data_IF_569685429161
#
_entry.id   IF_569685429161
#
_cell.length_a   1.000
_cell.length_b   1.000
_cell.length_c   1.000
_cell.angle_alpha   90.00
_cell.angle_beta   90.00
_cell.angle_gamma   90.00
#
_symmetry.space_group_name_H-M   'P 1'
#
loop_
_entity.id
_entity.type
_entity.pdbx_description
1 polymer ?
#
# COMPACT_ATOMS: atom_id res chain seq x y z
N UNK A 1 5.63 -0.74 -7.65
CA UNK A 1 4.81 0.13 -7.10
C UNK A 1 3.62 -0.32 -6.86
N UNK A 2 3.00 -0.60 -8.07
CA UNK A 2 1.76 -1.13 -8.06
C UNK A 2 2.14 -2.94 -7.54
N UNK A 3 2.98 -3.18 -7.86
CA UNK A 3 3.41 -4.77 -7.68
C UNK A 3 4.18 -4.81 -6.39
N UNK A 4 4.51 -5.32 -5.71
CA UNK A 4 3.74 -6.55 -5.43
C UNK A 4 1.78 -6.02 -4.17
N UNK A 5 1.77 -4.78 -4.46
CA UNK A 5 0.34 -4.00 -3.08
C UNK A 5 -0.51 -4.17 -3.92
N UNK A 6 -0.69 -4.22 -4.90
CA UNK A 6 -2.14 -4.15 -5.94
C UNK A 6 -2.64 -5.54 -5.38
N UNK A 7 -1.55 -7.14 -5.92
CA UNK A 7 -2.06 -8.13 -6.05
C UNK A 7 -2.40 -8.41 -4.50
N UNK A 8 -1.99 -7.91 -3.54
CA UNK A 8 -2.22 -8.46 -2.23
C UNK A 8 -3.55 -7.36 -1.44
N UNK A 9 -4.05 -6.95 -1.64
CA UNK A 9 -5.71 -6.32 -1.81
C UNK A 9 -6.16 -7.52 -2.34
N UNK A 10 -5.84 -7.29 -3.59
CA UNK A 10 -7.05 -8.15 -4.45
C UNK A 10 -7.22 -9.64 -4.09
N UNK A 11 -5.35 -10.17 -4.08
CA UNK A 11 -5.66 -11.56 -3.10
C UNK A 11 -6.36 -11.68 -1.39
N UNK A 12 -6.34 -10.74 -0.67
CA UNK A 12 -6.96 -11.01 0.93
C UNK A 12 -8.16 -11.14 0.45
N UNK A 13 -9.35 -10.28 -0.30
CA UNK A 13 -10.60 -10.46 -0.62
C UNK A 13 -11.20 -11.25 -1.81
N UNK A 14 -10.06 -12.01 -2.12
CA UNK A 14 -10.08 -13.24 -3.04
C UNK A 14 -10.77 -12.40 -4.42
N UNK A 15 -10.62 -11.16 -4.69
CA UNK A 15 -11.13 -10.68 -6.39
C UNK A 15 -11.48 -11.09 -7.31
N UNK A 16 -12.32 -11.56 -7.95
CA UNK A 16 -12.08 -12.17 -9.30
C UNK A 16 -11.37 -11.30 -10.35
N UNK A 17 -11.31 -10.07 -10.08
CA UNK A 17 -10.01 -9.68 -11.41
C UNK A 17 -9.71 -8.50 -10.88
N UNK A 18 -8.41 -7.84 -11.91
CA UNK A 18 -8.13 -6.21 -11.39
C UNK A 18 -9.07 -5.16 -12.59
N UNK A 19 -9.65 -4.35 -11.57
CA UNK A 19 -10.61 -3.41 -12.44
C UNK A 19 -10.35 -2.00 -12.48
N UNK A 20 -10.73 -1.12 -12.89
CA UNK A 20 -10.12 0.50 -12.79
C UNK A 20 -10.69 0.98 -11.39
N UNK A 21 -11.84 0.74 -10.15
CA UNK A 21 -11.85 1.53 -9.25
C UNK A 21 -10.41 0.89 -8.50
N UNK A 22 -10.11 -0.30 -8.64
CA UNK A 22 -8.78 -0.95 -7.73
C UNK A 22 -7.68 -0.11 -8.33
N UNK A 23 -6.85 0.23 -10.00
CA UNK A 23 -5.96 0.52 -10.42
C UNK A 23 -5.92 2.16 -9.38
N UNK A 24 -7.07 2.81 -9.78
CA UNK A 24 -7.22 4.58 -9.34
C UNK A 24 -7.37 4.37 -7.81
N UNK A 25 -7.97 3.69 -7.19
CA UNK A 25 -7.15 3.63 -5.46
C UNK A 25 -6.27 3.13 -5.37
N UNK A 26 -4.94 2.04 -6.29
CA UNK A 26 -3.80 2.15 -5.40
C UNK A 26 -3.17 3.76 -6.06
N UNK A 27 -3.39 4.04 -6.72
CA UNK A 27 -2.80 5.18 -7.63
C UNK A 27 -2.58 6.52 -6.33
N UNK A 28 -4.35 6.58 -6.19
CA UNK A 28 -4.16 7.40 -5.11
C UNK A 28 -4.02 7.22 -3.52
N UNK A 29 -3.67 5.89 -3.31
CA UNK A 29 -3.07 5.48 -2.16
C UNK A 29 -1.45 5.87 -2.11
N UNK A 30 -1.39 5.40 -3.52
CA UNK A 30 0.44 6.18 -3.57
C UNK A 30 1.07 7.41 -3.34
N UNK A 31 -0.19 8.14 -4.54
CA UNK A 31 0.12 9.67 -4.64
C UNK A 31 -0.57 10.51 -2.80
N UNK A 32 -1.15 9.76 -1.93
CA UNK A 32 -1.07 10.13 -0.15
C UNK A 32 0.26 9.85 0.09
N UNK A 33 0.89 8.35 0.31
CA UNK A 33 1.13 8.33 0.69
C UNK A 33 3.31 8.84 0.22
N UNK A 34 3.36 9.46 -0.84
CA UNK A 34 4.26 10.40 -1.67
C UNK A 34 4.12 11.48 -0.53
N UNK A 35 3.08 11.94 0.03
CA UNK A 35 2.86 12.89 0.24
C UNK A 35 2.90 13.11 2.24
N UNK A 36 3.03 11.69 2.77
CA UNK A 36 3.26 12.12 3.57
C UNK A 36 4.83 11.69 4.20
N UNK A 37 5.09 12.61 5.49
CA UNK A 37 6.75 12.42 5.90
C UNK A 37 7.44 11.27 6.21
N UNK A 38 8.54 11.12 5.36
CA UNK A 38 9.23 9.39 5.20
C UNK A 38 9.81 9.36 6.44
N UNK A 39 9.75 8.45 7.06
CA UNK A 39 10.40 7.78 8.49
C UNK A 39 11.88 7.72 8.23
N UNK A 40 12.55 8.14 9.52
CA UNK A 40 14.04 8.23 9.27
C UNK A 40 14.59 6.61 9.26
N UNK A 41 14.12 5.42 9.66
CA UNK A 41 14.68 4.08 9.16
C UNK A 41 14.84 4.20 7.16
N UNK A 42 13.78 4.70 6.27
CA UNK A 42 13.71 4.97 5.31
C UNK A 42 14.57 6.03 4.77
N UNK A 43 15.04 6.83 5.26
CA UNK A 43 15.70 8.17 4.98
C UNK A 43 17.70 7.39 5.11
N UNK A 44 18.07 6.59 6.36
CA UNK A 44 19.26 6.07 6.35
C UNK A 44 18.77 4.43 5.55
N UNK A 45 18.01 3.65 5.24
CA UNK A 45 18.50 2.82 4.17
C UNK A 45 19.17 3.43 2.58
N UNK A 46 18.29 4.74 2.50
CA UNK A 46 18.43 5.25 0.51
C UNK A 46 19.72 6.41 0.83
N UNK A 47 20.49 6.37 2.02
CA UNK A 47 21.66 7.32 2.26
C UNK A 47 20.94 8.92 2.19
N UNK A 48 20.04 9.40 2.11
CA UNK A 48 19.45 10.52 2.03
C UNK A 48 19.10 11.30 3.12
N UNK A 49 19.23 12.58 3.20
CA UNK A 49 19.33 13.75 4.28
C UNK A 49 17.50 13.85 3.72
N UNK A 50 16.46 13.82 4.30
CA UNK A 50 15.70 13.75 4.01
C UNK A 50 14.53 13.91 2.93
N UNK A 51 13.95 12.79 2.71
CA UNK A 51 13.44 12.41 1.62
C UNK A 51 11.72 13.46 2.00
N UNK A 52 11.94 13.51 0.94
CA UNK A 52 10.51 14.59 1.17
C UNK A 52 9.43 15.33 0.09
N UNK A 53 8.67 14.91 -0.47
CA UNK A 53 7.75 15.25 -1.45
C UNK A 53 8.15 16.77 -2.25
N UNK A 54 8.80 16.37 -3.55
CA UNK A 54 9.02 17.25 -4.29
C UNK A 54 9.87 16.87 -5.34
N UNK A 55 10.15 17.62 -6.59
CA UNK A 55 11.00 17.96 -7.70
C UNK A 55 12.01 16.15 -8.02
N UNK A 56 12.35 15.98 -6.58
CA UNK A 56 14.03 14.62 -6.65
C UNK A 56 12.97 13.49 -6.01
N UNK A 57 11.38 13.61 -5.66
CA UNK A 57 10.94 12.66 -4.85
C UNK A 57 9.64 13.08 -5.25
N UNK A 58 8.64 12.46 -5.64
CA UNK A 58 7.43 12.35 -6.82
C UNK A 58 6.80 11.00 -6.20
N UNK A 59 7.46 9.69 -6.09
CA UNK A 59 6.74 8.64 -5.19
C UNK A 59 7.65 7.72 -4.79
N UNK A 60 6.98 7.05 -4.01
CA UNK A 60 7.72 6.16 -2.69
C UNK A 60 8.90 5.43 -2.81
N UNK A 61 9.72 5.25 -2.32
CA UNK A 61 10.95 4.57 -3.29
C UNK A 61 10.39 2.57 -2.99
N UNK A 62 10.83 1.49 -3.59
CA UNK A 62 10.01 0.38 -3.93
C UNK A 62 9.84 -0.59 -2.86
N UNK A 63 10.98 -0.38 -1.46
CA UNK A 63 11.41 -0.94 -0.23
C UNK A 63 10.49 0.00 1.07
N UNK A 64 9.64 1.03 0.54
CA UNK A 64 9.61 1.89 1.68
C UNK A 64 8.15 1.30 2.27
N UNK A 65 8.73 0.53 3.72
CA UNK A 65 7.41 -0.48 4.62
C UNK A 65 6.09 -0.31 4.51
N UNK A 66 6.14 1.77 4.49
CA UNK A 66 4.85 2.00 4.75
C UNK A 66 3.80 1.90 3.38
N UNK A 67 4.34 1.29 2.23
CA UNK A 67 3.36 0.92 1.18
C UNK A 67 2.79 -0.59 1.34
N UNK A 68 2.86 -1.27 1.93
CA UNK A 68 2.03 -2.73 2.82
C UNK A 68 0.98 -2.01 3.38
N UNK A 69 0.51 -0.86 4.45
CA UNK A 69 0.28 -0.83 5.14
C UNK A 69 -0.64 0.27 4.37
N UNK A 70 -0.42 0.96 3.60
CA UNK A 70 -1.74 1.51 2.62
C UNK A 70 -1.94 1.22 1.48
N UNK A 71 -1.25 1.12 0.37
CA UNK A 71 -1.92 0.43 -1.00
C UNK A 71 -3.05 -0.67 -1.33
N UNK A 72 -2.40 -2.22 -0.20
CA UNK A 72 -3.33 -2.95 0.01
C UNK A 72 -4.38 -2.42 0.44
N UNK A 73 -4.75 -2.36 1.75
CA UNK A 73 -6.27 -1.89 2.32
C UNK A 73 -6.87 -1.10 1.01
N UNK A 74 -6.40 0.10 0.60
CA UNK A 74 -7.14 1.14 -0.94
C UNK A 74 -8.07 -0.06 -1.85
N UNK A 75 -6.87 -0.95 -2.08
CA UNK A 75 -7.50 -1.61 -2.97
C UNK A 75 -8.27 -2.89 -2.64
N UNK A 76 -8.65 -3.18 -1.27
CA UNK A 76 -9.21 -4.39 -1.12
C UNK A 76 -10.84 -4.06 -1.16
N UNK A 77 -10.58 -2.26 -0.28
CA UNK A 77 -11.86 -1.45 -0.44
C UNK A 77 -12.55 -1.52 -1.48
N UNK A 78 -11.89 -1.19 -2.73
CA UNK A 78 -12.53 -0.59 -4.14
C UNK A 78 -12.87 -1.90 -4.98
N UNK A 79 -12.39 -3.00 -4.21
CA UNK A 79 -12.45 -4.35 -4.96
C UNK A 79 -14.01 -5.14 -4.17
N UNK A 80 -13.92 -4.41 -2.75
CA UNK A 80 -15.59 -4.61 -2.17
C UNK A 80 -16.12 -3.78 -3.07
N UNK A 81 -16.39 -2.53 -2.74
CA UNK A 81 -17.31 -1.49 -3.36
C UNK A 81 -17.55 -1.37 -4.81
N UNK A 82 -16.70 -1.99 -5.70
CA UNK A 82 -17.07 -2.57 -6.81
C UNK A 82 -17.34 -4.12 -7.16
N UNK A 83 -18.05 -4.88 -6.16
CA UNK A 83 -18.32 -6.19 -5.98
C UNK A 83 -17.43 -7.12 -6.43
N UNK A 84 -16.06 -6.80 -7.20
CA UNK A 84 -15.46 -8.17 -7.31
C UNK A 84 -14.75 -9.18 -6.28
N UNK A 85 -15.13 -8.36 -5.21
CA UNK A 85 -14.48 -9.27 -4.14
C UNK A 85 -15.09 -10.26 -3.51
N UNK A 86 -15.02 -11.72 -3.13
CA UNK A 86 -15.51 -12.49 -2.58
C UNK A 86 -15.62 -12.90 -1.42
N UNK A 87 -14.60 -11.92 -0.82
CA UNK A 87 -14.41 -11.90 0.89
C UNK A 87 -14.15 -10.69 1.40
N UNK A 88 -15.50 -10.29 2.52
CA UNK A 88 -15.28 -9.10 3.42
C UNK A 88 -14.27 -8.90 4.60
N UNK A 89 -13.65 -7.41 4.15
CA UNK A 89 -13.10 -7.61 5.64
C UNK A 89 -13.79 -6.47 6.66
N UNK A 90 -13.96 -6.84 7.70
CA UNK A 90 -14.71 -6.00 8.81
C UNK A 90 -13.99 -5.96 9.46
N UNK A 91 -12.80 -5.24 9.73
CA UNK A 91 -11.82 -4.98 10.77
C UNK A 91 -10.78 -4.46 10.13
N UNK A 92 -10.80 -3.35 9.55
CA UNK A 92 -9.61 -2.48 9.02
C UNK A 92 -8.37 -2.60 9.58
N UNK A 93 -8.68 -2.17 11.09
CA UNK A 93 -7.25 -2.29 12.01
C UNK A 93 -6.75 -3.06 11.92
N UNK A 94 -6.89 -4.39 12.24
CA UNK A 94 -7.14 -5.89 12.24
C UNK A 94 -6.11 -6.19 11.25
N UNK A 95 -6.68 -5.71 9.85
CA UNK A 95 -5.95 -6.15 8.58
C UNK A 95 -4.88 -5.32 8.38
N UNK A 96 -4.74 -3.84 8.64
CA UNK A 96 -3.71 -3.21 8.41
C UNK A 96 -2.38 -3.57 8.99
N UNK A 97 -2.84 -4.07 10.89
CA UNK A 97 -1.84 -5.12 11.72
C UNK A 97 -1.17 -6.05 10.96
N UNK A 98 -2.36 -7.03 10.54
CA UNK A 98 -1.29 -8.60 10.02
C UNK A 98 -1.02 -7.98 8.80
N UNK A 99 -1.01 -6.97 8.16
CA UNK A 99 -0.04 -6.72 7.08
C UNK A 99 1.11 -6.28 6.98
N UNK A 100 1.14 -5.40 8.38
CA UNK A 100 2.87 -4.79 9.08
C UNK A 100 3.85 -6.15 9.61
N UNK A 101 2.89 -6.74 10.31
CA UNK A 101 3.84 -8.12 10.84
C UNK A 101 4.08 -8.92 9.77
N UNK A 102 3.64 -8.97 8.17
CA UNK A 102 3.87 -9.82 7.41
C UNK A 102 5.83 -8.80 7.11
N UNK A 103 5.86 -7.50 7.00
CA UNK A 103 7.07 -7.36 6.79
C UNK A 103 8.10 -7.34 7.63
N UNK A 104 7.85 -8.00 8.91
CA UNK A 104 8.67 -8.17 10.46
C UNK A 104 9.00 -10.00 10.18
N UNK A 105 9.16 -10.49 9.19
CA UNK A 105 9.14 -12.02 9.62
C UNK A 105 10.72 -12.72 8.90
N UNK A 106 11.71 -11.69 8.89
CA UNK A 106 13.12 -11.90 8.38
C UNK A 106 13.73 -11.64 9.90
N UNK A 107 13.94 -13.17 10.63
CA UNK A 107 14.30 -13.32 11.79
C UNK A 107 15.34 -13.81 10.95
#
# INVERSE_FOLDING_TARGET
LGFPFIFRGALDVRATGINEAMKMAAVKALAALAKEPVPEQVNVAYEQTRLAFGRKYIIPKPFDPRLIAEIPPAVAKAAMESGVAQTEITDWNKYKDALRERLGSDN
#
